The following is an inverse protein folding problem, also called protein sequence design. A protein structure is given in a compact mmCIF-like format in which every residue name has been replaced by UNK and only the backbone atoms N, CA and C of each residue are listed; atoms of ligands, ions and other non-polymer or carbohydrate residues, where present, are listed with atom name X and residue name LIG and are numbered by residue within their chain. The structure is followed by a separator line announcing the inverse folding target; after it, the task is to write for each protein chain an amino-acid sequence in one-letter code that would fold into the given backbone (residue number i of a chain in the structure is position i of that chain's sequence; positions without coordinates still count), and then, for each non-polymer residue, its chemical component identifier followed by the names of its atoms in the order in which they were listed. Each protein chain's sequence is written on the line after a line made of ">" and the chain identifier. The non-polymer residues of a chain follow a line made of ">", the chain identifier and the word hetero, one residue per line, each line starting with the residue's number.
data_IF_864251992261
#
_entry.id   IF_864251992261
#
_cell.length_a   1.000
_cell.length_b   1.000
_cell.length_c   1.000
_cell.angle_alpha   90.00
_cell.angle_beta   90.00
_cell.angle_gamma   90.00
#
_symmetry.space_group_name_H-M   'P 1'
#
loop_
_entity.id
_entity.type
_entity.pdbx_description
1 polymer ?
#
# COMPACT_ATOMS: atom_id res chain seq x y z
N UNK A 1 -49.25 -139.50 36.00
CA UNK A 1 -49.70 -138.05 35.91
C UNK A 1 -49.32 -136.73 36.48
N UNK A 2 -47.97 -136.88 37.30
CA UNK A 2 -47.55 -135.76 38.22
C UNK A 2 -46.42 -135.40 37.35
N UNK A 3 -45.49 -136.14 36.66
CA UNK A 3 -44.36 -135.94 35.94
C UNK A 3 -44.93 -134.88 34.71
N UNK A 4 -45.94 -135.04 33.82
CA UNK A 4 -46.43 -134.55 32.80
C UNK A 4 -46.91 -132.98 33.19
N UNK A 5 -47.28 -132.82 34.90
CA UNK A 5 -47.43 -131.51 34.82
C UNK A 5 -46.63 -130.33 35.48
N UNK A 6 -45.45 -131.53 35.57
CA UNK A 6 -44.59 -130.31 35.73
C UNK A 6 -43.46 -129.89 34.94
N UNK A 7 -43.54 -130.90 33.33
CA UNK A 7 -43.13 -130.60 32.70
C UNK A 7 -43.60 -129.50 31.83
N UNK A 8 -45.03 -129.60 31.61
CA UNK A 8 -45.98 -128.41 31.22
C UNK A 8 -45.92 -126.92 32.12
N UNK A 9 -45.54 -127.46 33.15
CA UNK A 9 -45.51 -125.96 34.23
C UNK A 9 -44.13 -125.33 33.53
N UNK A 10 -43.11 -125.63 33.58
CA UNK A 10 -41.26 -125.46 33.37
C UNK A 10 -41.62 -124.76 31.82
N UNK A 11 -42.21 -125.47 30.90
CA UNK A 11 -42.10 -125.23 29.71
C UNK A 11 -42.90 -123.99 29.73
N UNK A 12 -44.13 -123.89 30.49
CA UNK A 12 -44.61 -122.30 30.44
C UNK A 12 -43.76 -121.14 30.89
N UNK A 13 -43.57 -121.66 31.89
CA UNK A 13 -42.38 -120.10 32.63
C UNK A 13 -41.28 -120.57 32.12
N UNK A 14 -41.21 -121.20 30.82
CA UNK A 14 -39.49 -121.15 30.20
C UNK A 14 -39.82 -119.74 29.25
N UNK A 15 -41.57 -120.44 28.83
CA UNK A 15 -41.81 -119.37 27.48
C UNK A 15 -42.63 -117.95 27.93
N UNK A 16 -43.05 -117.51 29.48
CA UNK A 16 -43.06 -116.33 29.85
C UNK A 16 -42.07 -115.38 29.82
N UNK A 17 -41.09 -116.39 30.67
CA UNK A 17 -39.27 -115.72 30.58
C UNK A 17 -38.94 -115.13 29.58
N UNK A 18 -38.94 -115.69 28.37
CA UNK A 18 -38.40 -115.51 27.05
C UNK A 18 -39.45 -114.50 26.44
N UNK A 19 -40.91 -114.25 26.83
CA UNK A 19 -41.60 -113.40 26.14
C UNK A 19 -41.34 -111.88 27.36
N UNK A 20 -40.96 -112.51 28.22
CA UNK A 20 -40.94 -110.90 29.35
C UNK A 20 -39.10 -110.29 28.59
N UNK A 21 -38.21 -111.34 28.58
CA UNK A 21 -37.13 -110.97 28.02
C UNK A 21 -37.18 -110.28 26.56
N UNK A 22 -37.96 -110.67 25.24
CA UNK A 22 -38.17 -109.92 24.42
C UNK A 22 -38.81 -108.79 24.55
N UNK A 23 -40.00 -108.93 25.54
CA UNK A 23 -40.39 -107.44 25.68
C UNK A 23 -39.27 -106.70 26.32
N UNK A 24 -38.40 -106.71 27.18
CA UNK A 24 -37.80 -106.03 27.82
C UNK A 24 -36.60 -105.42 26.17
N UNK A 25 -35.89 -106.59 25.83
CA UNK A 25 -35.15 -106.21 24.68
C UNK A 25 -35.87 -105.05 23.84
N UNK A 26 -37.03 -105.47 23.40
CA UNK A 26 -37.71 -104.72 22.81
C UNK A 26 -37.92 -102.89 23.21
N UNK A 27 -38.29 -103.21 24.46
CA UNK A 27 -38.48 -102.05 25.13
C UNK A 27 -37.12 -100.85 25.47
N UNK A 28 -36.16 -101.86 25.07
CA UNK A 28 -34.62 -101.13 25.18
C UNK A 28 -33.97 -100.68 24.14
N UNK A 29 -34.81 -101.20 22.68
CA UNK A 29 -34.70 -100.82 21.69
C UNK A 29 -34.89 -99.96 21.42
N UNK A 30 -36.78 -99.72 22.05
CA UNK A 30 -37.30 -98.76 21.78
C UNK A 30 -37.21 -97.59 22.29
N UNK A 31 -36.27 -98.05 23.13
CA UNK A 31 -35.95 -96.68 24.37
C UNK A 31 -34.42 -96.25 23.58
N UNK A 32 -33.68 -96.72 22.80
CA UNK A 32 -32.47 -96.42 22.47
C UNK A 32 -33.13 -95.62 20.98
N UNK A 33 -33.74 -95.84 20.25
CA UNK A 33 -34.01 -95.56 19.22
C UNK A 33 -34.68 -93.83 19.31
N UNK A 34 -35.43 -93.98 20.51
CA UNK A 34 -36.07 -92.47 20.66
C UNK A 34 -34.93 -91.87 21.91
N UNK A 35 -34.18 -92.60 22.59
CA UNK A 35 -32.66 -91.15 22.38
C UNK A 35 -32.00 -91.12 21.43
N UNK A 36 -31.47 -91.59 20.48
CA UNK A 36 -31.07 -91.37 19.34
C UNK A 36 -31.94 -90.58 18.02
N UNK A 37 -33.30 -90.57 18.52
CA UNK A 37 -33.92 -89.43 17.68
C UNK A 37 -34.00 -88.03 18.37
N UNK A 38 -34.09 -88.44 19.93
CA UNK A 38 -34.10 -86.70 20.93
C UNK A 38 -32.39 -86.33 20.16
N UNK A 39 -31.54 -87.32 20.23
CA UNK A 39 -29.90 -86.63 20.17
C UNK A 39 -30.03 -85.90 18.65
N UNK A 40 -30.26 -86.41 17.85
CA UNK A 40 -30.53 -86.24 16.06
C UNK A 40 -31.42 -84.65 16.57
N UNK A 41 -32.13 -84.94 16.84
CA UNK A 41 -33.33 -83.59 17.07
C UNK A 41 -32.40 -82.20 17.85
N UNK A 42 -31.40 -82.66 18.75
CA UNK A 42 -30.76 -81.89 19.61
C UNK A 42 -29.41 -81.57 18.47
N UNK A 43 -28.95 -82.16 17.75
CA UNK A 43 -28.22 -81.49 16.69
C UNK A 43 -28.62 -80.89 15.95
N UNK A 44 -29.36 -80.97 15.18
CA UNK A 44 -30.18 -80.39 14.35
C UNK A 44 -30.75 -78.78 14.98
N UNK A 45 -31.37 -78.74 16.07
CA UNK A 45 -31.32 -77.68 16.49
C UNK A 45 -30.29 -76.76 17.31
N UNK A 46 -28.74 -77.72 17.52
CA UNK A 46 -27.66 -76.61 17.64
C UNK A 46 -27.08 -75.90 16.41
N UNK A 47 -26.85 -76.95 14.96
CA UNK A 47 -26.54 -76.40 13.91
C UNK A 47 -27.93 -75.13 13.29
N UNK A 48 -29.21 -75.38 13.32
CA UNK A 48 -29.61 -74.30 13.33
C UNK A 48 -29.58 -72.80 14.16
N UNK A 49 -29.56 -73.49 15.48
CA UNK A 49 -28.95 -72.04 16.21
C UNK A 49 -27.62 -71.42 15.64
N UNK A 50 -26.86 -72.08 15.56
CA UNK A 50 -25.29 -72.01 14.59
C UNK A 50 -25.55 -70.95 14.08
N UNK A 51 -26.06 -71.70 12.90
CA UNK A 51 -26.86 -70.99 11.85
C UNK A 51 -27.46 -69.49 11.70
N UNK A 52 -28.37 -69.37 12.06
CA UNK A 52 -28.73 -68.15 12.89
C UNK A 52 -28.21 -67.05 13.58
N UNK A 53 -26.91 -67.52 14.45
CA UNK A 53 -26.07 -66.80 15.01
C UNK A 53 -24.95 -66.35 13.78
N UNK A 54 -24.37 -67.31 13.15
CA UNK A 54 -23.85 -67.03 11.57
C UNK A 54 -23.98 -65.73 10.43
N UNK A 55 -25.52 -65.95 10.52
CA UNK A 55 -26.47 -65.14 9.65
C UNK A 55 -26.51 -63.91 10.48
N UNK A 56 -26.52 -63.59 11.84
CA UNK A 56 -27.11 -62.25 12.16
C UNK A 56 -25.60 -61.83 12.47
N UNK A 57 -24.23 -62.42 12.51
CA UNK A 57 -23.06 -61.70 12.63
C UNK A 57 -22.76 -61.11 11.60
N UNK A 58 -22.64 -62.16 10.11
CA UNK A 58 -22.96 -61.63 9.15
C UNK A 58 -23.98 -60.13 8.64
N UNK A 59 -25.19 -59.83 8.66
CA UNK A 59 -25.75 -59.27 8.95
C UNK A 59 -25.14 -57.68 9.88
N UNK A 60 -25.06 -57.95 10.59
CA UNK A 60 -24.24 -57.15 11.83
C UNK A 60 -22.98 -56.02 11.49
N UNK A 61 -22.01 -57.53 10.44
CA UNK A 61 -20.87 -57.06 9.65
C UNK A 61 -21.11 -56.24 8.82
N UNK A 62 -22.32 -56.76 8.24
CA UNK A 62 -22.28 -55.72 6.72
C UNK A 62 -23.41 -54.45 7.51
N UNK A 63 -24.30 -54.68 8.47
CA UNK A 63 -24.46 -53.09 9.10
C UNK A 63 -23.86 -51.95 8.92
N UNK A 64 -22.50 -52.82 9.77
CA UNK A 64 -21.06 -51.79 10.30
C UNK A 64 -20.44 -51.49 8.81
N UNK A 65 -20.15 -52.36 7.82
CA UNK A 65 -19.42 -51.81 6.71
C UNK A 65 -20.09 -50.60 6.10
N UNK A 66 -21.91 -50.97 6.06
CA UNK A 66 -22.41 -49.50 5.60
C UNK A 66 -22.60 -48.08 6.24
N UNK A 67 -22.38 -48.40 7.71
CA UNK A 67 -22.27 -47.46 8.66
C UNK A 67 -20.69 -46.41 8.26
N UNK A 68 -19.85 -47.64 7.96
CA UNK A 68 -18.30 -46.60 8.12
C UNK A 68 -18.42 -46.14 6.26
N UNK A 69 -19.44 -46.85 5.35
CA UNK A 69 -19.26 -46.53 3.84
C UNK A 69 -19.79 -45.02 3.92
N UNK A 70 -21.11 -44.82 4.58
CA UNK A 70 -21.53 -43.91 4.77
C UNK A 70 -20.85 -42.54 5.87
N UNK A 71 -20.34 -42.70 6.38
CA UNK A 71 -19.40 -42.18 7.63
C UNK A 71 -18.31 -41.52 6.31
N UNK A 72 -17.62 -42.03 5.45
CA UNK A 72 -16.33 -41.91 4.64
C UNK A 72 -16.98 -41.21 3.62
N UNK A 73 -18.13 -41.38 3.06
CA UNK A 73 -19.14 -40.74 2.02
C UNK A 73 -18.88 -39.32 2.69
N UNK A 74 -19.55 -38.92 3.66
CA UNK A 74 -19.85 -37.66 4.65
C UNK A 74 -18.39 -36.90 4.83
N UNK A 75 -17.46 -37.54 4.62
CA UNK A 75 -16.30 -37.08 4.92
C UNK A 75 -15.63 -36.52 4.09
N UNK A 76 -15.41 -37.40 2.70
CA UNK A 76 -15.56 -36.53 1.37
C UNK A 76 -16.06 -35.73 0.92
N UNK A 77 -17.68 -35.57 1.17
CA UNK A 77 -18.38 -34.37 1.19
C UNK A 77 -17.84 -33.46 2.14
N UNK A 78 -18.00 -33.24 3.32
CA UNK A 78 -16.95 -31.92 3.86
C UNK A 78 -15.71 -31.50 3.39
N UNK A 79 -15.04 -32.44 3.28
CA UNK A 79 -12.82 -32.32 2.66
C UNK A 79 -13.60 -31.25 0.88
N UNK A 80 -14.89 -31.78 0.18
CA UNK A 80 -14.97 -31.00 -0.77
C UNK A 80 -15.36 -29.77 -0.84
N UNK A 81 -16.48 -29.47 0.34
CA UNK A 81 -16.50 -27.96 0.63
C UNK A 81 -15.94 -27.54 1.29
N UNK A 82 -14.66 -27.59 2.05
CA UNK A 82 -14.00 -26.96 2.80
C UNK A 82 -12.91 -26.68 1.50
N UNK A 83 -12.96 -27.46 0.58
CA UNK A 83 -11.86 -26.77 -0.29
C UNK A 83 -12.20 -26.11 -1.38
N UNK A 84 -13.68 -26.22 -1.82
CA UNK A 84 -14.49 -25.01 -2.22
C UNK A 84 -14.22 -23.49 -1.76
N UNK A 85 -14.25 -23.71 0.01
CA UNK A 85 -14.07 -22.20 0.42
C UNK A 85 -13.10 -21.81 0.24
N UNK A 86 -11.95 -22.64 0.86
CA UNK A 86 -10.64 -21.92 0.42
C UNK A 86 -10.43 -21.87 -0.85
N UNK A 87 -11.09 -22.25 -1.80
CA UNK A 87 -10.69 -21.77 -3.24
C UNK A 87 -11.55 -20.40 -3.36
N UNK A 88 -12.77 -20.22 -2.95
CA UNK A 88 -13.44 -19.10 -3.09
C UNK A 88 -12.85 -17.73 -2.36
N UNK A 89 -12.37 -18.14 -1.19
CA UNK A 89 -11.67 -17.36 -0.62
C UNK A 89 -10.14 -16.68 -0.99
N UNK A 90 -9.64 -17.57 -1.77
CA UNK A 90 -8.25 -17.69 -2.75
C UNK A 90 -8.44 -16.60 -3.81
N UNK A 91 -9.29 -16.95 -4.12
CA UNK A 91 -9.82 -15.63 -5.45
C UNK A 91 -10.36 -14.26 -5.09
N UNK A 92 -11.09 -14.24 -4.08
CA UNK A 92 -11.57 -13.39 -3.26
C UNK A 92 -10.13 -12.56 -2.91
N UNK A 93 -9.44 -12.80 -2.34
CA UNK A 93 -7.91 -12.36 -1.86
C UNK A 93 -6.90 -11.78 -2.85
N UNK A 94 -6.94 -12.57 -4.02
CA UNK A 94 -6.61 -12.27 -5.13
C UNK A 94 -7.18 -11.07 -6.17
N UNK A 95 -8.34 -11.47 -6.70
CA UNK A 95 -9.22 -10.22 -6.65
C UNK A 95 -8.63 -8.93 -6.17
N UNK A 96 -8.92 -8.58 -4.58
CA UNK A 96 -8.84 -7.44 -3.70
C UNK A 96 -6.98 -7.29 -3.82
N UNK A 97 -5.96 -7.91 -4.23
CA UNK A 97 -4.97 -8.17 -4.41
C UNK A 97 -4.64 -7.09 -6.14
N UNK A 98 -5.05 -7.55 -6.74
CA UNK A 98 -5.62 -6.91 -7.86
C UNK A 98 -6.16 -5.83 -8.22
N UNK A 99 -7.40 -5.18 -6.94
CA UNK A 99 -7.89 -3.80 -7.13
C UNK A 99 -6.97 -3.12 -6.46
N UNK A 100 -6.06 -2.80 -5.41
CA UNK A 100 -5.31 -2.71 -4.70
C UNK A 100 -3.51 -1.81 -5.64
N UNK A 101 -3.54 -3.00 -6.66
CA UNK A 101 -2.05 -2.67 -7.62
C UNK A 101 -2.98 -1.76 -8.66
N UNK A 102 -4.02 -1.84 -9.28
CA UNK A 102 -4.75 -0.95 -9.85
C UNK A 102 -5.04 0.40 -9.12
N UNK A 103 -5.08 0.94 -8.08
CA UNK A 103 -5.60 1.64 -7.22
C UNK A 103 -3.88 2.47 -7.33
N UNK A 104 -3.06 1.56 -7.22
CA UNK A 104 -1.65 2.34 -6.85
C UNK A 104 -0.97 3.01 -8.21
N UNK A 105 -1.63 2.45 -9.21
CA UNK A 105 -1.31 2.61 -10.52
C UNK A 105 -1.64 3.65 -10.95
N UNK A 106 -2.75 3.67 -10.87
CA UNK A 106 -3.93 5.18 -11.23
C UNK A 106 -3.45 6.14 -10.14
N UNK A 107 -3.15 6.44 -8.97
CA UNK A 107 -2.29 7.40 -8.12
C UNK A 107 -0.98 7.67 -8.63
N UNK A 108 -0.26 6.80 -8.84
CA UNK A 108 0.94 6.75 -9.52
C UNK A 108 0.93 7.80 -10.94
N UNK A 109 -0.20 7.08 -12.21
CA UNK A 109 -0.39 8.33 -13.06
C UNK A 109 -0.87 9.61 -12.61
N UNK A 110 -2.14 10.09 -11.82
CA UNK A 110 -2.33 10.70 -11.06
C UNK A 110 -1.06 11.70 -10.62
N UNK A 111 -0.16 11.46 -10.21
CA UNK A 111 0.62 12.62 -9.26
C UNK A 111 2.15 12.85 -10.66
N UNK A 112 2.20 11.80 -11.59
CA UNK A 112 2.84 11.50 -12.56
C UNK A 112 2.14 13.30 -13.98
N UNK A 113 1.43 13.12 -13.83
CA UNK A 113 0.46 14.07 -14.50
C UNK A 113 0.70 15.23 -13.91
N UNK A 114 0.73 15.74 -12.41
CA UNK A 114 0.44 16.66 -11.56
C UNK A 114 1.80 17.12 -11.68
N UNK A 115 2.73 16.09 -12.19
CA UNK A 115 4.46 16.57 -12.61
C UNK A 115 4.18 17.17 -13.39
N UNK A 116 3.84 17.00 -14.51
CA UNK A 116 3.99 16.83 -15.90
C UNK A 116 3.40 18.65 -16.00
N UNK A 117 2.33 18.53 -15.99
CA UNK A 117 1.43 20.11 -15.50
C UNK A 117 2.74 21.17 -14.67
N UNK A 118 3.09 20.78 -13.69
CA UNK A 118 4.03 21.58 -12.36
C UNK A 118 4.71 22.30 -13.37
N UNK A 119 6.09 21.27 -14.31
CA UNK A 119 6.91 21.52 -15.30
C UNK A 119 6.69 22.17 -16.38
N UNK A 120 5.84 22.29 -16.95
CA UNK A 120 4.81 22.89 -18.02
C UNK A 120 4.73 24.58 -17.71
N UNK A 121 4.06 24.62 -16.45
CA UNK A 121 3.92 26.11 -16.05
C UNK A 121 5.47 26.50 -15.50
N UNK A 122 5.98 25.81 -14.60
CA UNK A 122 7.70 26.33 -14.52
C UNK A 122 8.33 26.71 -15.99
N UNK A 123 7.87 25.86 -17.02
CA UNK A 123 8.51 26.35 -18.32
C UNK A 123 8.17 27.52 -18.71
N UNK A 124 6.51 27.73 -19.04
CA UNK A 124 5.96 28.67 -19.32
C UNK A 124 6.58 30.07 -18.09
N UNK A 125 6.84 30.10 -16.98
CA UNK A 125 7.46 30.91 -16.28
C UNK A 125 8.75 31.77 -16.10
N UNK A 126 9.15 30.23 -16.48
CA UNK A 126 11.04 30.75 -17.13
C UNK A 126 10.93 31.40 -18.79
N UNK A 127 9.75 31.46 -19.23
CA UNK A 127 9.92 32.10 -20.68
C UNK A 127 9.65 33.58 -20.06
N UNK A 128 8.79 33.91 -19.45
CA UNK A 128 8.39 34.91 -18.77
C UNK A 128 10.03 36.06 -18.85
N UNK A 129 10.91 35.36 -18.75
CA UNK A 129 11.85 36.13 -18.62
C UNK A 129 12.50 36.86 -16.91
N UNK A 130 11.59 36.68 -15.93
CA UNK A 130 11.44 37.10 -14.64
C UNK A 130 12.80 36.53 -14.11
N UNK A 131 13.61 36.79 -13.64
CA UNK A 131 14.86 36.26 -12.72
C UNK A 131 14.52 35.64 -11.45
N UNK A 132 12.97 35.96 -11.35
CA UNK A 132 12.78 34.95 -10.12
C UNK A 132 12.01 33.77 -10.26
N UNK A 133 12.14 33.39 -11.62
CA UNK A 133 11.53 32.37 -12.27
C UNK A 133 12.50 31.06 -12.16
N UNK A 134 13.32 31.19 -12.01
CA UNK A 134 14.59 30.30 -11.78
C UNK A 134 14.67 29.57 -10.73
N UNK A 135 14.82 30.54 -9.58
CA UNK A 135 14.82 29.83 -8.18
C UNK A 135 13.29 28.91 -7.50
N UNK A 136 12.13 29.36 -8.01
CA UNK A 136 10.45 29.17 -8.21
C UNK A 136 10.39 27.33 -8.71
N UNK A 137 11.43 27.76 -9.94
CA UNK A 137 11.39 26.32 -10.72
C UNK A 137 12.00 25.04 -10.15
N UNK A 138 13.38 26.05 -9.31
CA UNK A 138 14.03 24.79 -8.64
C UNK A 138 13.25 23.92 -7.13
N UNK A 139 12.81 25.08 -6.80
CA UNK A 139 12.15 24.56 -5.53
C UNK A 139 11.15 24.17 -5.73
N UNK A 140 10.34 23.39 -7.23
CA UNK A 140 8.96 23.16 -7.90
C UNK A 140 9.38 22.01 -8.37
N UNK A 141 10.72 21.81 -8.55
CA UNK A 141 11.30 20.32 -9.80
C UNK A 141 11.83 19.63 -8.10
N UNK A 142 12.31 19.98 -7.01
CA UNK A 142 12.50 19.04 -5.68
C UNK A 142 11.64 19.02 -5.42
N UNK A 143 10.33 19.71 -5.06
CA UNK A 143 9.00 19.18 -4.78
C UNK A 143 8.27 17.93 -5.12
N UNK A 144 8.35 18.36 -6.53
CA UNK A 144 7.73 17.17 -7.52
C UNK A 144 8.75 15.70 -7.21
N UNK A 145 9.91 15.92 -7.17
CA UNK A 145 11.13 14.60 -7.27
C UNK A 145 10.45 13.88 -5.61
N UNK A 146 10.66 15.16 -4.64
CA UNK A 146 9.94 14.56 -3.05
C UNK A 146 8.78 13.65 -3.35
N UNK A 147 7.95 13.96 -4.46
CA UNK A 147 6.44 13.42 -4.16
C UNK A 147 6.40 12.47 -4.43
N UNK A 148 7.15 12.37 -5.87
CA UNK A 148 7.59 11.16 -6.49
C UNK A 148 8.25 9.65 -5.70
N UNK A 149 9.27 10.13 -5.09
CA UNK A 149 9.86 9.06 -4.23
C UNK A 149 8.74 8.97 -3.22
N UNK A 150 8.62 9.62 -2.78
CA UNK A 150 7.05 9.30 -1.82
C UNK A 150 6.27 8.23 -2.45
N UNK A 151 5.83 8.39 -3.56
CA UNK A 151 4.91 7.78 -3.99
C UNK A 151 5.12 6.49 -4.08
N UNK A 152 6.27 6.09 -5.24
CA UNK A 152 6.96 5.27 -5.11
C UNK A 152 7.58 4.04 -3.99
N UNK A 153 7.99 4.66 -2.57
CA UNK A 153 7.64 4.45 -1.76
C UNK A 153 6.32 3.76 -0.85
N UNK A 154 5.53 4.36 -1.04
CA UNK A 154 4.45 4.09 -0.71
C UNK A 154 3.55 2.74 -1.44
N UNK A 155 4.09 2.84 -2.98
CA UNK A 155 3.46 1.35 -3.74
C UNK A 155 4.66 0.20 -3.34
N UNK A 156 5.84 1.17 -2.98
CA UNK A 156 6.57 -0.67 -2.24
C UNK A 156 6.54 -1.32 -1.41
N UNK A 157 5.70 -0.71 -0.42
CA UNK A 157 5.01 -0.91 0.81
C UNK A 157 3.85 -1.73 0.45
N UNK A 158 3.26 -1.25 -0.32
CA UNK A 158 1.46 -1.98 0.00
C UNK A 158 2.05 -3.17 -0.84
N UNK A 159 2.98 -3.10 -1.81
CA UNK A 159 3.30 -4.82 -2.49
C UNK A 159 4.17 -5.58 -1.78
N UNK A 160 4.93 -5.27 0.14
CA UNK A 160 5.40 -5.86 0.46
C UNK A 160 4.33 -6.68 1.29
N UNK A 161 2.93 -5.77 1.51
CA UNK A 161 2.15 -5.86 2.23
C UNK A 161 1.35 -7.08 1.96
N UNK A 162 1.01 -7.11 0.28
CA UNK A 162 0.15 -8.11 -0.42
C UNK A 162 0.86 -8.84 -0.80
N UNK A 163 2.14 -9.08 -0.45
CA UNK A 163 3.34 -10.50 -0.06
C UNK A 163 3.28 -11.32 0.84
N UNK A 164 3.08 -10.48 2.03
CA UNK A 164 3.01 -10.97 3.16
C UNK A 164 1.74 -11.61 3.52
N UNK A 165 0.51 -11.13 3.09
CA UNK A 165 -0.87 -11.75 2.82
C UNK A 165 -0.98 -12.48 2.77
N UNK A 166 -0.42 -12.98 1.04
CA UNK A 166 -0.82 -14.27 -0.13
C UNK A 166 0.42 -14.76 1.07
N UNK A 167 1.30 -14.90 1.47
CA UNK A 167 2.01 -15.91 2.10
C UNK A 167 1.39 -16.33 3.49
N UNK A 168 0.94 -15.47 4.01
CA UNK A 168 -0.03 -16.29 5.09
C UNK A 168 -1.29 -17.15 5.18
N UNK A 169 -2.15 -16.49 3.37
CA UNK A 169 -2.89 -17.34 3.48
C UNK A 169 -2.20 -19.04 2.56
N UNK A 170 -1.25 -19.26 2.26
CA UNK A 170 -0.52 -20.16 1.53
C UNK A 170 -0.25 -21.09 3.09
N UNK A 171 0.11 -20.19 3.83
CA UNK A 171 0.50 -20.81 5.51
C UNK A 171 -1.09 -21.87 6.04
N UNK A 172 -2.08 -20.62 6.08
CA UNK A 172 -3.16 -20.84 6.99
C UNK A 172 -3.78 -22.38 5.64
N UNK A 173 -3.88 -22.12 4.16
CA UNK A 173 -4.37 -23.29 4.02
C UNK A 173 -3.39 -24.86 3.72
N UNK A 174 -1.76 -24.37 3.77
CA UNK A 174 -0.95 -25.82 4.38
C UNK A 174 -1.86 -26.26 5.83
N UNK A 175 -1.77 -25.65 6.90
CA UNK A 175 -2.15 -26.08 8.08
C UNK A 175 -3.54 -26.45 8.35
N UNK A 176 -4.67 -26.12 7.04
CA UNK A 176 -5.98 -26.82 6.88
C UNK A 176 -5.71 -28.31 6.31
N UNK A 177 -5.26 -28.38 5.40
CA UNK A 177 -4.59 -29.26 4.69
C UNK A 177 -3.91 -30.47 5.81
N UNK A 178 -2.93 -30.57 6.80
CA UNK A 178 -2.81 -31.34 7.54
C UNK A 178 -3.51 -31.48 8.87
N UNK A 179 -4.50 -30.60 9.32
CA UNK A 179 -5.88 -31.09 9.70
C UNK A 179 -6.89 -32.14 9.31
N UNK A 180 -6.93 -31.92 8.36
CA UNK A 180 -8.07 -33.00 7.23
C UNK A 180 -6.94 -34.11 6.94
N UNK A 181 -5.71 -34.38 6.88
CA UNK A 181 -5.08 -35.39 6.72
C UNK A 181 -4.60 -36.18 7.97
N UNK A 182 -4.57 -35.25 9.40
CA UNK A 182 -4.84 -35.93 10.59
C UNK A 182 -5.95 -36.55 10.88
N UNK A 183 -7.23 -35.93 10.31
CA UNK A 183 -8.98 -36.46 11.18
C UNK A 183 -8.78 -37.72 10.08
N UNK A 184 -8.63 -37.42 8.72
CA UNK A 184 -8.43 -38.72 7.85
C UNK A 184 -8.11 -40.13 8.72
N UNK A 185 -6.58 -39.89 9.03
CA UNK A 185 -5.54 -41.02 9.49
C UNK A 185 -6.44 -41.47 10.87
N UNK A 186 -7.20 -40.57 12.30
CA UNK A 186 -8.04 -40.59 12.99
C UNK A 186 -9.29 -41.48 12.57
N UNK A 187 -9.84 -41.58 11.30
CA UNK A 187 -11.03 -42.15 11.08
C UNK A 187 -10.75 -44.10 10.57
N UNK A 188 -9.42 -43.92 10.25
CA UNK A 188 -8.77 -44.89 10.08
C UNK A 188 -8.52 -46.60 10.37
N UNK A 189 -9.83 -47.47 10.63
CA UNK A 189 -10.37 -48.35 11.76
C UNK A 189 -9.23 -49.53 10.75
N UNK A 190 -7.93 -50.01 11.67
CA UNK A 190 -7.79 -51.40 10.98
C UNK A 190 -6.95 -52.08 10.18
N UNK A 191 -6.05 -51.36 9.88
CA UNK A 191 -4.62 -51.84 8.98
C UNK A 191 -3.05 -50.98 9.36
N UNK A 192 -2.84 -51.64 10.56
CA UNK A 192 -1.89 -50.63 11.70
C UNK A 192 -0.35 -50.70 11.33
N UNK A 193 -0.19 -51.29 10.08
CA UNK A 193 1.31 -50.69 9.77
C UNK A 193 1.64 -50.58 8.63
N UNK A 194 0.75 -50.87 7.26
CA UNK A 194 1.02 -50.26 6.05
C UNK A 194 0.64 -48.48 6.64
N UNK A 195 -0.39 -48.70 6.52
CA UNK A 195 -1.45 -47.28 6.87
C UNK A 195 -0.09 -46.21 7.75
N UNK A 196 0.16 -46.44 9.31
CA UNK A 196 1.31 -45.88 9.58
C UNK A 196 2.94 -45.28 8.91
N UNK A 197 2.82 -46.26 8.06
CA UNK A 197 4.01 -45.86 7.37
C UNK A 197 3.31 -44.19 6.44
N UNK A 198 2.84 -44.99 5.74
CA UNK A 198 1.58 -43.58 4.99
C UNK A 198 1.74 -42.69 5.38
N UNK A 199 0.80 -43.08 6.66
CA UNK A 199 0.46 -41.23 7.64
C UNK A 199 2.02 -41.04 7.64
N UNK A 200 2.96 -41.57 8.23
CA UNK A 200 4.61 -40.89 8.58
C UNK A 200 5.19 -40.14 7.25
N UNK A 201 5.00 -40.97 5.84
CA UNK A 201 5.43 -40.20 5.03
C UNK A 201 4.51 -39.01 4.53
N UNK A 202 3.25 -39.15 4.78
CA UNK A 202 2.64 -37.98 4.17
C UNK A 202 3.04 -36.63 5.78
N UNK A 203 3.32 -37.22 6.87
CA UNK A 203 3.36 -36.09 7.85
C UNK A 203 5.05 -35.51 7.71
N UNK A 204 6.29 -36.15 7.41
CA UNK A 204 7.30 -36.03 6.81
C UNK A 204 7.15 -35.00 5.71
N UNK A 205 6.42 -35.47 4.52
CA UNK A 205 5.98 -34.40 3.48
C UNK A 205 5.49 -33.32 3.77
N UNK A 206 5.10 -33.08 4.36
CA UNK A 206 3.85 -31.99 5.18
C UNK A 206 4.81 -31.41 6.18
N UNK A 207 5.94 -31.77 6.95
CA UNK A 207 6.77 -30.88 7.70
C UNK A 207 7.96 -30.61 6.98
N UNK A 208 8.08 -31.06 5.42
CA UNK A 208 9.35 -30.53 4.21
C UNK A 208 8.42 -29.17 3.77
N UNK A 209 7.21 -29.50 3.24
CA UNK A 209 6.54 -28.33 2.38
C UNK A 209 5.94 -27.19 3.55
N UNK A 210 6.25 -27.71 4.91
CA UNK A 210 5.99 -26.34 5.93
C UNK A 210 7.33 -26.05 6.10
N UNK A 211 8.50 -26.57 6.36
CA UNK A 211 9.63 -25.74 6.29
C UNK A 211 10.61 -25.36 4.95
N UNK A 212 9.84 -25.79 3.59
CA UNK A 212 10.12 -24.74 2.63
C UNK A 212 9.35 -23.83 2.58
N UNK A 213 7.77 -23.14 2.79
CA UNK A 213 6.92 -22.21 2.89
C UNK A 213 8.09 -21.14 4.19
N UNK A 214 7.99 -21.89 5.32
CA UNK A 214 8.87 -20.81 6.44
C UNK A 214 10.09 -20.44 5.46
N UNK A 215 11.09 -20.75 4.85
CA UNK A 215 12.44 -20.20 4.18
C UNK A 215 12.14 -19.78 3.15
N UNK A 216 10.78 -19.89 2.26
CA UNK A 216 11.00 -19.26 1.10
C UNK A 216 9.87 -17.61 2.28
N UNK A 217 9.44 -17.31 2.89
CA UNK A 217 8.50 -16.19 3.66
C UNK A 217 9.96 -15.84 4.30
N UNK A 218 10.94 -16.52 5.18
CA UNK A 218 12.23 -15.92 5.50
C UNK A 218 12.90 -14.92 4.18
N UNK A 219 13.10 -15.68 2.78
CA UNK A 219 13.37 -14.98 2.45
C UNK A 219 12.84 -13.96 1.19
N UNK A 220 11.82 -13.98 1.25
CA UNK A 220 11.06 -13.10 1.10
C UNK A 220 10.95 -11.11 2.16
N UNK A 221 10.60 -12.24 3.50
CA UNK A 221 10.69 -11.02 4.56
C UNK A 221 12.57 -10.41 4.17
N UNK A 222 13.60 -11.22 4.18
CA UNK A 222 14.96 -10.66 4.10
C UNK A 222 15.47 -9.90 3.02
N UNK A 223 14.27 -10.09 1.46
CA UNK A 223 13.96 -9.34 -0.21
C UNK A 223 13.59 -8.11 0.29
N UNK A 224 12.37 -7.75 1.03
CA UNK A 224 11.49 -6.42 1.41
C UNK A 224 12.02 -6.06 2.27
N UNK A 225 13.08 -6.43 3.45
CA UNK A 225 14.31 -5.87 4.24
C UNK A 225 15.18 -5.16 3.15
N UNK A 226 15.65 -5.32 2.44
CA UNK A 226 16.68 -4.92 1.56
C UNK A 226 16.34 -3.74 0.69
N UNK A 227 14.60 -4.20 0.08
CA UNK A 227 13.89 -3.21 -0.94
C UNK A 227 13.81 -2.19 0.18
N UNK A 228 13.33 -2.58 1.68
CA UNK A 228 12.99 -1.06 2.40
C UNK A 228 14.43 -0.50 2.68
N UNK A 229 15.65 -1.06 2.88
CA UNK A 229 17.12 -0.36 3.27
C UNK A 229 17.70 0.35 1.96
N UNK A 230 17.31 0.17 0.88
CA UNK A 230 17.77 0.63 -0.46
C UNK A 230 16.76 1.83 -0.67
N UNK A 231 15.17 1.65 -0.52
CA UNK A 231 14.23 2.95 -0.24
C UNK A 231 15.20 3.84 0.49
N UNK A 232 15.60 3.66 1.32
CA UNK A 232 15.86 4.33 2.58
C UNK A 232 17.42 5.46 2.09
N UNK A 233 18.08 4.37 1.38
CA UNK A 233 19.49 5.02 1.16
C UNK A 233 19.33 5.73 0.15
N UNK A 234 18.58 5.32 -0.95
CA UNK A 234 17.86 6.62 -2.36
C UNK A 234 17.23 7.80 -1.68
N UNK A 235 16.64 7.94 -0.45
CA UNK A 235 15.65 8.68 -0.44
C UNK A 235 16.97 9.78 0.78
N UNK A 236 17.91 9.25 1.36
CA UNK A 236 19.33 9.82 1.93
C UNK A 236 19.90 10.66 1.07
N UNK A 237 20.38 10.34 -0.25
CA UNK A 237 21.01 11.00 -1.55
C UNK A 237 20.44 11.79 -2.06
N UNK A 238 18.94 11.91 -2.26
CA UNK A 238 17.98 12.91 -2.78
C UNK A 238 17.57 13.98 -2.09
N UNK A 239 17.90 13.67 -0.47
CA UNK A 239 17.46 14.69 0.39
C UNK A 239 19.19 15.62 0.29
N UNK A 240 20.34 14.93 0.51
CA UNK A 240 21.65 15.24 0.21
C UNK A 240 21.85 15.82 -1.19
N UNK A 241 21.20 15.59 -2.30
CA UNK A 241 21.25 16.21 -3.47
C UNK A 241 20.49 17.61 -3.31
N UNK A 242 19.60 17.74 -2.81
CA UNK A 242 18.73 18.71 -2.62
C UNK A 242 19.11 19.71 -1.53
N UNK A 243 20.14 18.97 -0.46
CA UNK A 243 20.99 20.45 0.18
C UNK A 243 21.87 21.01 -0.48
N UNK A 244 22.58 20.16 -1.23
CA UNK A 244 23.60 20.28 -2.09
C UNK A 244 23.23 21.60 -3.34
N UNK A 245 21.94 21.44 -3.70
CA UNK A 245 21.63 22.49 -5.07
C UNK A 245 20.93 23.66 -4.13
N UNK A 246 20.38 24.02 -3.08
CA UNK A 246 19.54 25.09 -1.82
C UNK A 246 21.11 25.69 -1.50
N UNK A 247 22.26 25.12 -1.10
CA UNK A 247 23.80 25.79 -0.74
C UNK A 247 24.16 26.60 -2.07
N UNK A 248 24.38 25.99 -3.45
CA UNK A 248 24.55 26.22 -4.80
C UNK A 248 23.58 27.07 -4.97
N UNK A 249 23.01 27.91 -4.67
CA UNK A 249 21.51 28.87 -5.15
C UNK A 249 21.97 29.83 -4.02
N UNK A 250 22.37 30.05 -3.10
CA UNK A 250 22.74 30.68 -1.77
C UNK A 250 23.94 31.11 -2.35
N UNK A 251 25.13 30.15 -2.60
CA UNK A 251 26.14 30.81 -3.41
C UNK A 251 25.94 31.63 -4.51
N UNK A 252 25.13 31.28 -5.23
CA UNK A 252 24.81 32.15 -6.73
C UNK A 252 24.27 33.73 -6.17
N UNK A 253 22.74 33.50 -5.42
CA UNK A 253 22.61 34.64 -4.56
C UNK A 253 23.43 35.29 -3.47
N UNK A 254 24.45 35.17 -3.64
CA UNK A 254 25.58 35.93 -2.49
C UNK A 254 26.88 36.67 -3.59
N UNK A 255 26.79 35.92 -4.49
CA UNK A 255 27.95 36.70 -5.72
C UNK A 255 26.94 37.61 -6.16
N UNK A 256 25.50 37.49 -6.75
CA UNK A 256 24.59 38.96 -7.46
C UNK A 256 24.70 39.56 -6.13
N UNK A 257 24.57 39.68 -4.87
CA UNK A 257 24.75 40.67 -4.04
C UNK A 257 25.66 41.42 -3.95
N UNK A 258 26.94 40.47 -4.13
CA UNK A 258 28.32 41.37 -3.89
C UNK A 258 28.62 42.35 -5.79
N UNK A 259 28.37 41.55 -6.40
CA UNK A 259 28.33 42.30 -7.98
C UNK A 259 27.41 43.73 -7.76
N UNK A 260 25.97 43.40 -7.25
CA UNK A 260 25.08 44.39 -7.16
C UNK A 260 26.07 45.52 -6.10
N UNK A 261 26.28 45.19 -5.38
CA UNK A 261 27.30 45.93 -4.50
C UNK A 261 28.63 47.17 -5.05
N UNK A 262 29.18 46.21 -5.93
CA UNK A 262 30.21 47.18 -6.68
C UNK A 262 29.49 47.90 -7.45
N UNK A 263 29.01 47.62 -8.64
CA UNK A 263 28.03 48.12 -9.38
C UNK A 263 27.49 49.70 -8.59
N UNK A 264 27.12 49.79 -7.42
CA UNK A 264 26.67 50.74 -6.66
C UNK A 264 27.72 51.90 -5.97
N UNK A 265 29.20 51.07 -5.60
CA UNK A 265 29.85 51.58 -5.53
C UNK A 265 30.82 52.26 -6.57
N UNK A 266 30.62 51.85 -8.12
CA UNK A 266 31.43 52.27 -9.13
C UNK A 266 30.72 53.71 -9.24
N UNK A 267 29.02 53.17 -9.61
CA UNK A 267 28.00 54.53 -9.71
C UNK A 267 28.36 55.60 -8.92
N UNK A 268 28.49 55.22 -7.41
CA UNK A 268 29.43 56.80 -6.71
C UNK A 268 29.91 56.88 -6.67
N UNK A 269 31.09 56.34 -7.22
CA UNK A 269 32.74 56.88 -7.89
C UNK A 269 32.61 57.99 -8.77
N UNK A 270 31.92 57.61 -9.70
CA UNK A 270 31.88 58.07 -10.79
C UNK A 270 31.00 59.34 -10.91
N UNK A 271 29.85 59.49 -9.71
CA UNK A 271 29.41 60.63 -9.27
C UNK A 271 30.43 61.77 -8.79
N UNK A 272 31.24 60.97 -7.87
CA UNK A 272 31.98 61.88 -7.06
C UNK A 272 32.92 62.27 -7.84
N UNK A 273 33.66 61.69 -8.87
CA UNK A 273 34.68 62.22 -10.00
C UNK A 273 33.65 63.51 -10.83
N UNK A 274 32.45 63.17 -11.49
CA UNK A 274 31.44 64.52 -11.81
C UNK A 274 31.59 65.85 -10.92
N UNK A 275 31.35 65.34 -9.63
CA UNK A 275 31.08 67.00 -8.68
C UNK A 275 32.65 67.06 -9.06
N UNK A 276 33.77 66.50 -8.42
CA UNK A 276 34.85 67.27 -8.59
C UNK A 276 34.96 67.68 -9.61
N UNK A 277 34.93 67.40 -10.62
CA UNK A 277 35.48 68.27 -12.09
C UNK A 277 34.67 69.53 -12.40
N UNK A 278 33.22 69.31 -11.92
CA UNK A 278 32.22 70.41 -11.68
C UNK A 278 33.38 71.76 -11.06
N UNK A 279 33.62 71.39 -9.99
CA UNK A 279 34.32 72.58 -8.58
C UNK A 279 35.28 72.59 -9.31
N UNK A 280 36.29 72.12 -9.90
CA UNK A 280 37.41 72.70 -10.49
C UNK A 280 37.20 73.37 -11.80
N UNK A 281 36.21 73.26 -12.49
CA UNK A 281 35.84 73.82 -13.91
C UNK A 281 35.24 75.43 -13.50
N UNK A 282 34.38 75.59 -11.77
CA UNK A 282 34.04 76.86 -11.26
C UNK A 282 34.86 77.27 -11.00
N UNK A 283 36.17 76.86 -9.94
CA UNK A 283 37.25 77.38 -9.63
C UNK A 283 38.12 78.18 -10.99
N UNK A 284 38.11 77.39 -12.27
CA UNK A 284 39.17 77.63 -13.18
C UNK A 284 37.88 79.35 -13.24
N UNK A 285 36.76 78.92 -13.99
CA UNK A 285 36.27 80.53 -14.35
C UNK A 285 36.06 81.76 -13.40
N UNK A 286 36.03 81.40 -12.32
CA UNK A 286 36.57 82.04 -11.13
C UNK A 286 37.55 83.32 -11.21
N UNK A 287 38.70 82.11 -11.25
CA UNK A 287 40.24 82.86 -11.40
C UNK A 287 40.03 83.60 -12.81
N UNK A 288 39.94 83.01 -13.66
CA UNK A 288 39.52 84.15 -15.40
C UNK A 288 39.12 85.38 -15.24
N UNK A 289 37.97 85.56 -14.42
CA UNK A 289 36.70 86.18 -13.80
C UNK A 289 37.65 87.32 -13.16
N UNK A 290 38.55 86.96 -12.42
CA UNK A 290 39.42 87.87 -11.35
C UNK A 290 40.71 88.51 -12.40
N UNK A 291 41.34 87.84 -12.98
CA UNK A 291 42.16 88.06 -14.07
C UNK A 291 41.83 89.20 -15.17
N UNK A 292 40.56 89.24 -15.38
CA UNK A 292 40.06 90.25 -16.41
C UNK A 292 39.30 91.58 -15.94
N UNK A 293 39.10 91.26 -14.21
CA UNK A 293 38.99 92.90 -13.70
C UNK A 293 40.31 93.33 -13.49
N UNK A 294 41.12 92.62 -13.74
CA UNK A 294 42.56 93.11 -13.07
C UNK A 294 43.15 93.76 -14.64
N UNK A 295 42.93 93.24 -15.55
CA UNK A 295 43.49 93.79 -16.85
C UNK A 295 42.68 94.82 -17.59
N UNK A 296 41.20 95.70 -17.12
CA UNK A 296 40.34 95.88 -17.56
C UNK A 296 40.44 97.77 -17.38
N UNK A 297 41.58 98.02 -16.63
CA UNK A 297 42.04 99.40 -15.66
C UNK A 297 42.51 100.22 -17.09
N UNK A 298 43.14 99.92 -17.96
CA UNK A 298 43.99 100.78 -18.90
C UNK A 298 43.56 100.74 -20.09
N UNK A 299 42.10 100.58 -20.91
CA UNK A 299 41.46 100.43 -21.89
C UNK A 299 40.17 101.74 -21.77
N UNK A 300 39.63 102.11 -20.72
CA UNK A 300 38.62 102.71 -20.52
C UNK A 300 38.52 104.30 -21.01
N UNK A 301 39.84 104.55 -21.31
CA UNK A 301 40.07 105.87 -21.31
C UNK A 301 39.85 106.63 -23.21
N UNK A 302 39.64 105.49 -24.45
CA UNK A 302 39.71 105.58 -25.63
C UNK A 302 38.95 105.02 -26.92
N UNK A 303 37.38 105.25 -26.05
CA UNK A 303 36.22 105.28 -27.29
C UNK A 303 34.81 105.68 -26.69
N UNK A 304 34.96 106.95 -26.54
CA UNK A 304 33.78 108.00 -26.57
C UNK A 304 34.09 108.10 -28.20
N UNK A 305 33.04 107.48 -28.69
CA UNK A 305 32.92 107.71 -29.97
C UNK A 305 32.61 106.44 -30.86
N UNK A 306 31.70 106.67 -31.33
CA UNK A 306 30.50 106.26 -32.37
C UNK A 306 30.10 104.41 -32.74
N UNK A 307 28.90 103.75 -32.63
CA UNK A 307 28.41 103.58 -33.67
C UNK A 307 27.29 103.21 -33.31
N UNK A 308 26.33 104.35 -33.40
CA UNK A 308 24.56 103.91 -33.65
C UNK A 308 25.00 103.21 -34.85
N UNK A 309 24.95 101.87 -35.36
CA UNK A 309 24.23 101.34 -36.26
C UNK A 309 23.83 99.74 -35.98
N UNK A 310 23.40 99.19 -35.40
CA UNK A 310 23.11 97.47 -35.58
C UNK A 310 22.31 96.99 -34.54
N UNK A 311 20.67 97.46 -34.74
CA UNK A 311 19.72 96.67 -34.51
C UNK A 311 19.22 95.46 -34.80
N UNK A 312 19.35 94.29 -34.28
CA UNK A 312 18.54 93.55 -35.31
C UNK A 312 19.89 91.63 -34.95
N UNK A 313 19.99 91.11 -33.72
CA UNK A 313 20.04 89.73 -33.20
C UNK A 313 20.01 89.04 -31.98
N UNK A 314 18.62 89.72 -31.22
CA UNK A 314 18.66 89.18 -30.08
C UNK A 314 17.70 88.67 -29.64
N UNK A 315 17.59 86.77 -29.66
CA UNK A 315 16.75 86.22 -29.64
C UNK A 315 16.68 84.72 -30.04
N UNK A 316 17.26 84.14 -29.95
CA UNK A 316 16.29 82.68 -28.81
C UNK A 316 16.65 82.31 -27.54
N UNK A 317 16.30 82.53 -26.25
CA UNK A 317 17.15 81.82 -25.05
C UNK A 317 15.66 81.32 -24.10
N UNK A 318 14.89 82.16 -24.38
CA UNK A 318 13.39 81.78 -23.35
C UNK A 318 12.94 80.31 -24.28
N UNK A 319 13.04 79.77 -24.79
CA UNK A 319 12.17 78.62 -25.48
C UNK A 319 12.92 77.34 -24.51
N UNK A 320 13.57 77.33 -23.91
CA UNK A 320 14.66 76.31 -23.26
C UNK A 320 14.19 75.88 -22.32
N UNK A 321 13.70 77.06 -21.18
CA UNK A 321 13.23 76.59 -19.99
C UNK A 321 11.72 76.33 -19.58
N UNK A 322 10.46 76.66 -21.39
CA UNK A 322 9.09 76.15 -21.22
C UNK A 322 9.54 74.16 -21.25
N UNK A 323 10.28 73.62 -22.04
CA UNK A 323 10.72 72.68 -21.85
C UNK A 323 10.58 71.84 -21.02
N UNK A 324 12.00 71.91 -19.85
CA UNK A 324 12.06 71.03 -18.99
C UNK A 324 10.74 70.73 -17.40
N UNK A 325 9.77 71.63 -17.81
CA UNK A 325 8.72 71.62 -16.87
C UNK A 325 7.56 70.87 -17.37
N UNK A 326 7.91 70.76 -19.03
CA UNK A 326 6.66 69.60 -19.90
C UNK A 326 7.70 68.01 -19.37
N UNK A 327 8.83 67.91 -19.32
CA UNK A 327 9.67 66.50 -19.24
C UNK A 327 8.95 66.02 -18.22
N UNK A 328 9.45 67.24 -16.78
CA UNK A 328 9.15 67.11 -15.86
C UNK A 328 7.56 66.14 -15.07
N UNK A 329 6.80 66.73 -15.67
CA UNK A 329 5.25 66.17 -15.77
C UNK A 329 4.76 65.08 -15.98
N UNK A 330 5.06 64.31 -17.47
CA UNK A 330 5.50 63.29 -18.25
C UNK A 330 5.93 62.41 -16.65
N UNK A 331 7.34 62.57 -16.29
CA UNK A 331 7.86 61.59 -15.73
C UNK A 331 7.36 61.48 -13.98
N UNK A 332 6.93 62.81 -13.60
CA UNK A 332 5.73 62.29 -12.46
C UNK A 332 4.57 61.40 -12.45
N UNK A 333 3.71 61.53 -13.71
CA UNK A 333 2.80 60.85 -13.85
C UNK A 333 3.63 59.37 -14.29
N UNK A 334 4.01 59.02 -14.85
CA UNK A 334 4.70 57.90 -15.20
C UNK A 334 4.87 57.52 -13.64
N UNK A 335 6.24 57.69 -12.93
CA UNK A 335 5.99 57.21 -11.53
C UNK A 335 5.03 57.15 -10.65
N UNK A 336 3.53 58.10 -10.43
CA UNK A 336 2.60 57.53 -10.15
C UNK A 336 1.75 56.29 -10.63
N UNK A 337 2.18 56.55 -12.01
CA UNK A 337 1.26 54.90 -12.46
C UNK A 337 2.51 53.81 -12.33
N UNK A 338 3.36 54.06 -11.72
CA UNK A 338 4.02 52.39 -11.87
C UNK A 338 4.09 52.08 -10.09
N UNK A 339 3.56 53.16 -9.53
CA UNK A 339 3.80 52.49 -7.68
C UNK A 339 2.29 51.83 -7.80
N UNK A 340 1.17 52.57 -8.33
CA UNK A 340 -0.24 52.41 -8.13
C UNK A 340 -0.70 50.94 -8.38
N UNK A 341 0.11 50.22 -9.73
CA UNK A 341 0.10 48.97 -9.90
C UNK A 341 0.03 47.70 -8.90
N UNK A 342 1.84 48.29 -8.54
CA UNK A 342 2.28 47.16 -7.77
C UNK A 342 0.95 46.87 -5.99
N UNK A 343 0.48 48.13 -5.86
CA UNK A 343 -0.69 49.20 -4.40
C UNK A 343 -1.84 48.11 -4.73
N UNK A 344 -2.46 48.26 -6.15
CA UNK A 344 -3.27 47.34 -6.21
C UNK A 344 -3.34 45.78 -6.44
N UNK A 345 -2.15 44.76 -7.28
CA UNK A 345 -2.09 43.99 -6.90
C UNK A 345 -1.64 43.22 -5.62
N UNK A 346 -1.33 44.00 -4.15
CA UNK A 346 -1.26 43.72 -2.98
C UNK A 346 -2.33 43.39 -2.17
N UNK A 347 -3.39 44.62 -2.70
CA UNK A 347 -4.89 44.62 -1.97
C UNK A 347 -5.65 43.48 -2.63
N UNK A 348 -5.33 43.23 -4.14
CA UNK A 348 -6.40 42.27 -4.64
C UNK A 348 -5.58 40.91 -4.30
N UNK A 349 -4.29 40.72 -3.62
CA UNK A 349 -3.75 39.24 -2.85
C UNK A 349 -4.57 39.36 -1.41
N UNK A 350 -4.63 40.44 -0.82
CA UNK A 350 -4.49 40.76 0.34
C UNK A 350 -6.59 40.21 0.49
N UNK A 351 -7.29 40.74 -0.56
CA UNK A 351 -8.85 40.16 -0.74
C UNK A 351 -8.62 38.71 -0.90
N UNK A 352 -7.82 37.87 -1.80
CA UNK A 352 -7.63 36.69 -2.18
C UNK A 352 -7.27 35.67 -0.79
N UNK A 353 -6.30 36.21 0.19
CA UNK A 353 -6.16 35.56 1.06
C UNK A 353 -7.71 35.64 2.38
N UNK A 354 -8.20 36.90 2.13
CA UNK A 354 -9.04 36.76 3.19
C UNK A 354 -9.79 35.88 2.50
N UNK A 355 -10.65 35.34 1.10
CA UNK A 355 -11.71 34.92 1.00
C UNK A 355 -11.41 33.40 1.20
N UNK A 356 -9.47 33.01 1.00
CA UNK A 356 -9.25 31.57 1.96
C UNK A 356 -9.46 31.29 2.67
N UNK A 357 -9.42 32.34 3.63
CA UNK A 357 -9.55 32.15 5.37
C UNK A 357 -10.81 32.29 5.91
N UNK A 358 -11.53 32.45 4.67
CA UNK A 358 -13.54 32.44 5.06
C UNK A 358 -13.95 30.55 4.92
N UNK A 359 -13.21 30.69 3.38
CA UNK A 359 -13.81 29.30 2.87
C UNK A 359 -13.16 28.12 4.13
N UNK A 360 -11.90 28.42 4.69
CA UNK A 360 -11.53 27.32 5.73
C UNK A 360 -12.21 27.12 6.88
N UNK A 361 -12.76 28.59 7.43
CA UNK A 361 -13.63 28.77 8.31
C UNK A 361 -14.81 28.02 8.04
N UNK A 362 -15.79 28.14 6.74
CA UNK A 362 -16.85 27.38 6.47
C UNK A 362 -16.79 25.59 6.38
N UNK A 363 -15.42 25.27 5.65
CA UNK A 363 -14.86 23.81 5.94
C UNK A 363 -14.75 23.25 7.50
N UNK A 364 -14.41 24.16 8.40
CA UNK A 364 -14.37 23.48 9.86
C UNK A 364 -15.45 23.63 10.40
N UNK A 365 -16.48 24.43 10.51
CA UNK A 365 -18.38 24.86 10.30
C UNK A 365 -19.11 23.65 9.97
N UNK A 366 -18.54 22.75 8.62
CA UNK A 366 -19.08 21.44 8.32
C UNK A 366 -18.74 20.50 8.94
N UNK A 367 -17.25 20.34 8.94
CA UNK A 367 -17.09 19.24 9.75
C UNK A 367 -16.96 19.35 11.10
N UNK A 368 -17.51 20.14 11.88
CA UNK A 368 -18.22 20.08 12.80
C UNK A 368 -19.51 19.76 13.73
N UNK A 369 -20.27 20.07 12.22
CA UNK A 369 -21.69 19.95 11.95
C UNK A 369 -21.65 18.15 11.48
N UNK A 370 -21.19 17.80 10.91
CA UNK A 370 -20.95 16.28 10.51
C UNK A 370 -20.76 15.58 11.48
N UNK A 371 -19.64 15.66 12.73
CA UNK A 371 -19.40 15.05 13.94
C UNK A 371 -20.52 15.06 14.74
N UNK A 372 -21.55 16.13 15.00
CA UNK A 372 -22.46 16.64 16.03
C UNK A 372 -23.61 16.01 15.65
N UNK A 373 -24.11 15.02 13.91
CA UNK A 373 -24.91 14.57 13.10
C UNK A 373 -24.57 12.37 13.85
N UNK A 374 -22.69 12.72 13.53
CA UNK A 374 -22.74 11.22 14.33
C UNK A 374 -22.67 10.89 15.09
N UNK A 375 -22.32 11.83 16.55
CA UNK A 375 -22.90 11.87 17.83
C UNK A 375 -24.34 11.44 18.39
N UNK A 376 -24.79 12.35 17.31
CA UNK A 376 -26.56 12.13 17.87
C UNK A 376 -27.30 10.84 17.27
N UNK A 377 -26.55 10.44 15.81
CA UNK A 377 -27.11 8.98 15.30
C UNK A 377 -26.58 7.85 16.56
N UNK A 378 -25.43 7.94 17.13
CA UNK A 378 -24.30 7.09 18.08
C UNK A 378 -25.37 6.84 19.39
N UNK A 379 -26.45 7.90 20.13
CA UNK A 379 -27.44 7.95 20.59
C UNK A 379 -29.24 7.54 20.69
N UNK A 380 -29.08 7.53 19.44
CA UNK A 380 -30.44 6.79 19.05
C UNK A 380 -30.10 5.37 19.00
#
# INVERSE_FOLDING_TARGET
>A
MQTTKIAVASATAGAAACATAAAAAAGAAAAAARAAAAARAAAAAAGAAASAASAAAAAAAAGAAAVAAAAAAGAAASAAGAAASAASAAAAAAAAGAAAVAAAAAAGAAASAAGAAASAAAAAAAAAGTGAGAAAAAVGAAASAAAAAAATAAAAAAGAAVAAAAAGAAASAAAAAAAAAAAAAAAGTGAGAAAAAVGAAALAAAAAAAGAAASAAGAAASAAGAAASAAAAAAAAAAAAAAAAAAAAAAAAAAAAAAAAAAAAAASAASAASAAARAAAARGAAAAAAAAAEGGGAAAAAEAGGRRAAAVAAAPAREARAGATRAGRASSEQRSQSIQGPLERLRERERERERERERERERERERERERERERERERD
#
